data_IF_110153294212
#
_entry.id   IF_110153294212
#
_cell.length_a   1.000
_cell.length_b   1.000
_cell.length_c   1.000
_cell.angle_alpha   90.00
_cell.angle_beta   90.00
_cell.angle_gamma   90.00
#
_symmetry.space_group_name_H-M   'P 1'
#
loop_
_entity.id
_entity.type
_entity.pdbx_description
1 polymer ?
#
# COMPACT_ATOMS: atom_id res chain seq x y z
N UNK A 1 -0.28 15.03 -6.77
CA UNK A 1 1.03 14.92 -7.34
C UNK A 1 0.64 12.96 -8.05
N UNK A 2 1.26 13.10 -9.23
CA UNK A 2 1.46 12.23 -10.19
C UNK A 2 1.60 11.08 -9.44
N UNK A 3 0.87 9.53 -9.74
CA UNK A 3 1.70 8.31 -9.13
C UNK A 3 3.06 8.57 -8.91
N UNK A 4 3.54 7.85 -8.07
CA UNK A 4 5.05 7.44 -7.64
C UNK A 4 6.11 6.87 -9.13
N UNK A 5 7.02 7.44 -9.73
CA UNK A 5 7.51 7.04 -10.77
C UNK A 5 8.35 5.42 -10.62
N UNK A 6 8.96 5.40 -9.76
CA UNK A 6 9.14 4.02 -9.06
C UNK A 6 8.56 2.83 -8.49
N UNK A 7 7.16 3.02 -8.66
CA UNK A 7 5.91 2.39 -8.24
C UNK A 7 6.17 0.93 -8.96
N UNK A 8 6.12 0.81 -9.99
CA UNK A 8 5.95 -0.71 -10.77
C UNK A 8 7.38 -1.22 -10.61
N UNK A 9 8.68 -1.06 -9.90
CA UNK A 9 9.44 -1.40 -9.68
C UNK A 9 8.92 -1.96 -7.81
N UNK A 10 8.61 -1.54 -7.19
CA UNK A 10 8.30 -1.59 -6.04
C UNK A 10 7.03 -2.91 -6.04
N UNK A 11 5.92 -2.88 -6.56
CA UNK A 11 4.98 -3.89 -6.90
C UNK A 11 6.10 -5.12 -7.27
N UNK A 12 6.83 -4.96 -8.28
CA UNK A 12 7.47 -6.11 -8.71
C UNK A 12 8.43 -6.62 -7.65
N UNK A 13 8.90 -6.29 -6.77
CA UNK A 13 10.09 -6.43 -5.99
C UNK A 13 9.35 -7.00 -4.59
N UNK A 14 8.16 -6.40 -4.64
CA UNK A 14 7.56 -7.03 -3.05
C UNK A 14 6.82 -7.94 -3.81
N UNK A 15 5.75 -8.46 -4.81
CA UNK A 15 5.57 -9.66 -5.37
C UNK A 15 6.25 -10.61 -5.60
N UNK A 16 7.39 -10.32 -6.36
CA UNK A 16 9.07 -11.44 -5.98
C UNK A 16 9.40 -12.07 -4.37
N UNK A 17 9.64 -10.70 -3.81
CA UNK A 17 10.08 -11.50 -2.07
C UNK A 17 8.84 -12.11 -1.65
N UNK A 18 7.36 -11.67 -1.93
CA UNK A 18 6.13 -12.58 -1.44
C UNK A 18 5.90 -13.93 -2.18
N UNK A 19 6.09 -13.98 -3.26
CA UNK A 19 6.52 -15.76 -4.34
C UNK A 19 7.56 -16.16 -3.34
N UNK A 20 8.31 -16.07 -3.08
CA UNK A 20 9.62 -16.76 -2.14
C UNK A 20 9.14 -17.59 -1.20
N UNK A 21 8.63 -16.74 -0.21
CA UNK A 21 7.80 -17.09 0.58
C UNK A 21 6.26 -18.25 0.30
N UNK A 22 5.84 -18.10 -0.58
CA UNK A 22 4.66 -18.87 -0.84
C UNK A 22 4.99 -19.84 -1.42
N UNK A 23 6.01 -20.11 -2.26
CA UNK A 23 6.75 -21.27 -2.86
C UNK A 23 6.90 -21.86 -1.75
N UNK A 24 7.99 -21.32 -0.93
CA UNK A 24 8.26 -22.63 0.42
C UNK A 24 6.95 -22.69 1.24
N UNK A 25 5.70 -21.73 1.23
CA UNK A 25 4.80 -22.34 2.16
C UNK A 25 3.81 -23.30 1.08
N UNK A 26 3.82 -23.36 0.13
CA UNK A 26 3.09 -24.08 -1.06
C UNK A 26 3.99 -25.96 -0.74
N UNK A 27 4.90 -25.73 -0.78
CA UNK A 27 6.00 -27.03 -0.25
C UNK A 27 5.49 -27.86 1.07
N UNK A 28 5.74 -27.01 2.06
CA UNK A 28 5.27 -27.00 3.44
C UNK A 28 3.78 -27.49 3.62
N UNK A 29 2.66 -26.85 3.17
CA UNK A 29 1.45 -27.04 2.94
C UNK A 29 1.35 -29.02 2.56
N UNK A 30 1.88 -28.84 1.08
CA UNK A 30 2.05 -30.22 0.67
C UNK A 30 2.54 -31.34 1.53
N UNK A 31 3.61 -31.39 2.31
CA UNK A 31 4.28 -32.36 3.15
C UNK A 31 3.78 -32.03 4.36
N UNK A 32 2.96 -31.17 5.08
CA UNK A 32 2.80 -31.02 6.30
C UNK A 32 1.14 -30.40 6.65
N UNK A 33 0.94 -29.97 5.94
CA UNK A 33 -0.55 -28.77 5.83
C UNK A 33 -0.38 -28.51 7.39
N UNK A 34 0.78 -27.40 7.31
CA UNK A 34 0.74 -26.15 8.42
C UNK A 34 1.47 -24.59 7.59
N UNK A 35 0.50 -23.71 8.38
CA UNK A 35 1.00 -22.41 8.28
C UNK A 35 1.74 -21.98 8.80
N UNK A 36 2.79 -22.38 9.95
CA UNK A 36 3.05 -22.05 11.45
C UNK A 36 4.05 -20.99 10.84
N UNK A 37 4.61 -19.78 11.31
CA UNK A 37 5.31 -18.51 10.73
C UNK A 37 5.37 -18.14 9.21
N UNK A 38 4.44 -18.18 8.65
CA UNK A 38 3.73 -17.58 7.49
C UNK A 38 3.91 -16.34 7.85
N UNK A 39 3.19 -15.73 8.69
CA UNK A 39 2.95 -13.99 8.69
C UNK A 39 4.05 -13.82 9.28
N UNK A 40 4.68 -14.23 10.54
CA UNK A 40 6.14 -13.72 10.35
C UNK A 40 7.34 -13.23 8.79
N UNK A 41 6.56 -14.66 8.43
CA UNK A 41 8.00 -14.61 7.35
C UNK A 41 7.52 -13.61 6.03
N UNK A 42 6.06 -13.46 5.65
CA UNK A 42 5.49 -12.53 4.98
C UNK A 42 5.76 -11.21 5.50
N UNK A 43 5.98 -10.76 7.22
CA UNK A 43 6.07 -9.61 7.61
C UNK A 43 7.98 -9.12 7.12
N UNK A 44 8.45 -9.99 7.45
CA UNK A 44 10.00 -9.74 6.85
C UNK A 44 10.49 -9.62 5.62
N UNK A 45 9.55 -10.44 4.51
CA UNK A 45 9.60 -10.09 3.44
C UNK A 45 9.24 -8.89 3.17
N UNK A 46 8.12 -8.22 3.51
CA UNK A 46 7.32 -6.91 2.94
C UNK A 46 7.78 -6.07 3.63
N UNK A 47 8.34 -6.09 5.11
CA UNK A 47 8.87 -4.56 5.48
C UNK A 47 9.71 -3.66 4.88
N UNK A 48 11.00 -4.06 4.18
CA UNK A 48 11.47 -3.37 3.43
C UNK A 48 11.10 -2.66 2.77
N UNK A 49 10.13 -3.00 1.40
CA UNK A 49 9.39 -2.07 0.36
C UNK A 49 8.83 -1.11 1.10
N UNK A 50 7.56 -1.74 1.62
CA UNK A 50 6.79 -0.74 2.28
C UNK A 50 7.29 0.44 3.09
N UNK A 51 8.79 0.21 3.61
CA UNK A 51 9.17 1.23 4.20
C UNK A 51 9.88 2.26 3.53
N UNK A 52 10.33 1.80 2.25
CA UNK A 52 10.83 1.99 1.25
C UNK A 52 9.91 2.99 0.23
N UNK A 53 8.65 2.40 -0.46
CA UNK A 53 7.80 3.47 -0.27
C UNK A 53 7.00 4.19 -0.07
N UNK A 54 6.74 3.94 1.12
CA UNK A 54 6.27 5.54 1.89
C UNK A 54 7.29 6.14 2.63
N UNK A 55 8.56 6.01 2.43
CA UNK A 55 9.55 6.82 2.83
C UNK A 55 10.34 7.94 1.51
N UNK A 56 9.63 7.25 0.11
CA UNK A 56 9.66 7.72 -0.82
C UNK A 56 8.63 8.65 -1.50
N UNK A 57 7.27 8.15 -1.33
CA UNK A 57 5.77 8.98 -1.05
C UNK A 57 5.94 10.35 -0.27
N UNK A 58 6.54 9.71 0.89
CA UNK A 58 6.90 11.47 1.90
C UNK A 58 7.71 12.43 1.42
N UNK A 59 9.04 12.06 1.43
CA UNK A 59 10.10 12.76 0.41
C UNK A 59 9.80 13.42 -0.76
N UNK A 60 9.30 12.39 -1.74
CA UNK A 60 8.64 13.38 -3.03
C UNK A 60 7.96 14.62 -2.73
N UNK A 61 6.68 14.14 -1.88
CA UNK A 61 5.49 15.04 -1.66
C UNK A 61 5.81 16.83 -1.03
N UNK A 62 6.88 16.15 0.11
CA UNK A 62 7.38 17.42 0.95
C UNK A 62 8.76 17.76 0.21
N UNK A 63 9.52 17.43 -0.65
CA UNK A 63 10.19 18.17 -1.97
C UNK A 63 8.79 18.95 -2.83
N UNK A 64 7.83 18.68 -3.24
CA UNK A 64 7.03 19.15 -4.37
C UNK A 64 7.14 20.39 -3.41
N UNK A 65 6.39 20.32 -2.32
CA UNK A 65 5.97 21.59 -1.60
C UNK A 65 6.82 22.30 -0.84
N UNK A 66 8.78 22.25 -1.59
CA UNK A 66 9.39 22.95 -0.97
C UNK A 66 9.70 22.82 0.92
N UNK A 67 8.92 21.58 1.55
CA UNK A 67 8.84 21.70 2.45
C UNK A 67 9.94 21.25 3.16
N UNK A 68 11.01 21.12 4.59
CA UNK A 68 12.07 21.00 5.07
C UNK A 68 12.07 19.63 5.67
N UNK A 69 11.83 17.88 5.09
CA UNK A 69 12.23 16.75 5.49
C UNK A 69 13.35 16.38 4.87
N UNK A 70 14.18 15.85 5.93
CA UNK A 70 15.06 14.59 5.25
C UNK A 70 14.60 13.51 5.49
N UNK A 71 15.71 12.81 4.41
CA UNK A 71 15.61 11.48 4.34
C UNK A 71 15.85 10.50 5.45
N UNK A 72 16.50 10.80 6.40
CA UNK A 72 16.26 10.24 7.82
C UNK A 72 15.17 9.93 8.29
N UNK A 73 14.21 11.49 8.65
CA UNK A 73 12.75 11.42 9.55
C UNK A 73 11.95 10.80 8.34
N UNK A 74 11.83 10.60 6.78
CA UNK A 74 11.27 10.07 6.22
C UNK A 74 11.30 8.40 6.40
N UNK A 75 12.61 8.05 6.22
CA UNK A 75 12.84 6.87 6.14
C UNK A 75 12.48 6.19 7.60
N UNK A 76 12.80 6.98 9.18
CA UNK A 76 12.97 6.25 10.20
C UNK A 76 11.16 6.26 10.68
N UNK A 77 10.19 7.27 9.89
CA UNK A 77 8.76 6.93 10.30
C UNK A 77 8.42 6.34 9.11
N UNK A 78 8.35 5.92 7.84
CA UNK A 78 8.22 4.73 6.86
C UNK A 78 8.40 2.92 7.17
N UNK A 79 9.89 3.33 8.35
CA UNK A 79 10.08 1.81 9.03
C UNK A 79 8.89 1.91 10.38
N UNK A 80 8.34 2.71 10.83
CA UNK A 80 8.29 2.52 11.92
C UNK A 80 6.37 2.25 11.39
N UNK A 81 5.56 2.58 10.45
CA UNK A 81 4.55 2.27 9.71
C UNK A 81 4.52 0.80 9.22
N UNK A 82 5.92 0.41 8.42
CA UNK A 82 5.76 -0.40 7.74
C UNK A 82 5.95 -1.77 8.61
N UNK A 83 6.58 -1.65 9.93
CA UNK A 83 6.91 -3.11 10.72
C UNK A 83 5.42 -3.09 11.08
N UNK A 84 4.44 -2.27 11.71
CA UNK A 84 3.29 -2.46 12.32
C UNK A 84 2.02 -2.97 10.83
N UNK A 85 1.89 -2.47 9.55
CA UNK A 85 1.58 -2.93 8.11
C UNK A 85 2.30 -4.40 7.78
N UNK A 86 3.33 -4.41 8.20
CA UNK A 86 3.81 -5.92 7.31
C UNK A 86 3.46 -6.98 8.36
N UNK A 87 3.31 -6.70 9.78
CA UNK A 87 2.80 -7.81 10.88
C UNK A 87 1.53 -8.15 10.39
N UNK A 88 0.59 -6.75 10.36
CA UNK A 88 -0.82 -7.54 9.90
C UNK A 88 -1.12 -7.88 8.94
N UNK A 89 -0.21 -7.71 7.87
CA UNK A 89 -0.69 -8.39 6.17
C UNK A 89 0.12 -9.70 6.54
N UNK A 90 0.99 -10.21 7.48
CA UNK A 90 0.95 -11.21 7.96
C UNK A 90 -0.10 -12.12 8.22
N UNK A 91 -0.77 -11.63 9.36
CA UNK A 91 -2.16 -12.61 9.91
C UNK A 91 -3.12 -12.05 8.76
N UNK A 92 -3.30 -11.16 7.68
CA UNK A 92 -4.03 -11.23 7.10
C UNK A 92 -4.00 -12.21 6.11
N UNK A 93 -2.82 -12.20 5.87
CA UNK A 93 -2.63 -13.58 4.90
C UNK A 93 -2.58 -14.54 5.08
N UNK A 94 -2.45 -15.34 6.48
CA UNK A 94 -2.56 -16.23 7.28
C UNK A 94 -3.88 -17.04 7.03
N UNK A 95 -4.72 -15.61 7.68
CA UNK A 95 -6.25 -15.63 7.58
C UNK A 95 -6.78 -15.94 6.45
N UNK A 96 -6.63 -15.34 5.48
CA UNK A 96 -6.84 -15.90 3.91
C UNK A 96 -6.37 -16.74 2.88
N UNK A 97 -5.58 -17.40 3.54
CA UNK A 97 -4.93 -18.81 2.77
C UNK A 97 -5.60 -19.33 3.89
N UNK A 98 -6.07 -20.01 5.14
CA UNK A 98 -7.24 -20.65 5.64
C UNK A 98 -8.28 -20.39 5.49
N UNK A 99 -8.62 -19.80 4.98
CA UNK A 99 -10.59 -19.47 4.18
C UNK A 99 -10.21 -20.05 2.99
N UNK A 100 -9.11 -19.92 2.01
CA UNK A 100 -9.00 -20.30 0.79
C UNK A 100 -8.86 -21.83 0.56
N UNK A 101 -8.13 -22.32 1.70
CA UNK A 101 -8.00 -23.79 1.72
C UNK A 101 -9.67 -24.74 2.46
N UNK A 102 -10.08 -23.86 3.13
CA UNK A 102 -11.11 -24.20 3.71
C UNK A 102 -12.29 -24.54 2.45
N UNK A 103 -12.56 -23.65 1.90
CA UNK A 103 -13.37 -23.25 0.33
C UNK A 103 -12.46 -23.92 -0.71
N UNK A 104 -12.08 -25.25 -0.50
CA UNK A 104 -11.29 -25.95 -1.96
C UNK A 104 -10.73 -25.56 -2.61
N UNK A 105 -10.30 -24.13 -2.35
CA UNK A 105 -9.80 -23.28 -3.81
C UNK A 105 -8.50 -24.35 -4.13
N UNK A 106 -7.93 -23.84 -5.69
CA UNK A 106 -6.57 -24.76 -5.72
C UNK A 106 -5.08 -24.17 -5.09
N UNK A 107 -4.40 -25.08 -4.76
CA UNK A 107 -3.07 -24.00 -4.20
C UNK A 107 -2.56 -23.58 -5.00
N UNK A 108 -2.46 -23.55 -6.65
CA UNK A 108 -2.16 -22.39 -7.36
C UNK A 108 -2.53 -20.77 -7.21
N UNK A 109 -3.78 -21.33 -6.85
CA UNK A 109 -4.47 -19.55 -6.59
C UNK A 109 -4.51 -19.51 -4.68
N UNK A 110 -4.12 -19.89 -4.09
CA UNK A 110 -3.46 -20.20 -2.51
C UNK A 110 -2.38 -19.27 -2.62
N UNK A 111 -1.44 -20.25 -3.02
CA UNK A 111 -0.05 -19.54 -3.13
C UNK A 111 0.79 -19.48 -4.21
N UNK A 112 0.37 -19.26 -5.55
CA UNK A 112 0.40 -18.46 -6.67
C UNK A 112 0.38 -17.01 -6.82
N UNK A 113 1.76 -17.04 -7.98
CA UNK A 113 1.92 -15.76 -8.23
C UNK A 113 1.06 -14.64 -8.30
N UNK A 114 0.11 -14.69 -9.11
CA UNK A 114 -1.35 -14.09 -9.27
C UNK A 114 -1.67 -13.33 -8.13
N UNK A 115 -1.83 -13.94 -6.97
CA UNK A 115 -1.94 -13.67 -5.56
C UNK A 115 -0.86 -12.55 -4.76
N UNK A 116 0.46 -13.00 -5.30
CA UNK A 116 1.29 -12.12 -4.61
C UNK A 116 1.78 -10.83 -5.39
N UNK A 117 1.51 -11.00 -6.98
CA UNK A 117 1.24 -9.53 -7.41
C UNK A 117 -0.18 -8.75 -7.22
N UNK A 118 -1.02 -9.44 -6.80
CA UNK A 118 -2.17 -8.56 -6.06
C UNK A 118 -1.74 -7.89 -4.75
N UNK A 119 -1.37 -8.56 -3.99
CA UNK A 119 -1.03 -8.13 -2.40
C UNK A 119 -0.19 -7.14 -2.63
N UNK A 120 0.78 -7.26 -3.78
CA UNK A 120 2.00 -6.43 -3.58
C UNK A 120 1.37 -4.55 -4.30
N UNK A 121 0.83 -4.87 -5.79
CA UNK A 121 -0.12 -3.64 -6.44
C UNK A 121 -0.60 -3.36 -4.94
N UNK A 122 -1.52 -3.81 -3.87
CA UNK A 122 -2.34 -3.08 -3.21
C UNK A 122 -1.90 -2.77 -1.94
N UNK A 123 -0.27 -3.47 -1.34
CA UNK A 123 0.35 -2.89 -0.64
C UNK A 123 1.09 -1.49 -0.40
N UNK A 124 1.96 -1.78 -2.02
CA UNK A 124 2.16 -0.28 -2.47
C UNK A 124 1.43 0.72 -2.76
N UNK A 125 0.34 0.63 -2.89
CA UNK A 125 -0.96 2.00 -3.18
C UNK A 125 -0.97 2.31 -1.89
N UNK A 126 -1.06 1.42 -0.73
CA UNK A 126 -0.95 2.08 0.58
C UNK A 126 0.18 2.90 1.22
N UNK A 127 1.16 2.21 1.21
CA UNK A 127 2.19 2.49 1.61
C UNK A 127 2.70 3.85 0.77
N UNK A 128 2.59 4.11 -0.44
CA UNK A 128 2.11 5.56 -1.04
C UNK A 128 1.59 6.47 -0.45
N UNK A 129 -0.23 6.27 0.00
CA UNK A 129 -0.81 6.76 0.39
C UNK A 129 -1.20 7.26 1.65
N UNK A 130 -0.20 6.09 2.34
CA UNK A 130 -0.22 6.62 4.30
C UNK A 130 1.12 7.94 4.08
N UNK A 131 2.27 7.45 3.16
CA UNK A 131 3.72 8.51 3.15
C UNK A 131 3.16 9.83 2.62
N UNK A 132 2.04 9.88 1.87
CA UNK A 132 1.71 11.03 1.73
C UNK A 132 0.93 11.91 2.55
N UNK A 133 -0.34 11.46 2.92
CA UNK A 133 -0.83 11.81 4.12
C UNK A 133 -0.43 12.37 5.26
N UNK A 134 0.66 11.61 5.53
CA UNK A 134 1.51 12.13 6.41
C UNK A 134 2.45 13.36 6.78
N UNK A 135 2.92 13.51 5.23
CA UNK A 135 3.85 15.21 5.14
C UNK A 135 2.27 15.68 5.20
N UNK A 136 1.28 15.82 4.32
CA UNK A 136 0.53 16.56 4.30
C UNK A 136 -0.24 16.74 5.61
N UNK A 137 -0.29 16.20 6.61
CA UNK A 137 -0.30 16.64 8.15
C UNK A 137 0.22 17.26 8.45
N UNK A 138 1.45 17.56 8.10
CA UNK A 138 2.91 17.93 8.59
C UNK A 138 2.59 19.44 8.26
N UNK A 139 2.72 19.82 6.93
CA UNK A 139 2.00 21.09 5.82
C UNK A 139 1.30 22.00 6.88
N UNK A 140 0.04 21.01 6.97
CA UNK A 140 -1.13 21.93 7.62
C UNK A 140 -0.91 22.00 8.83
N UNK A 141 -0.27 21.10 9.85
CA UNK A 141 -0.02 22.04 11.14
C UNK A 141 1.34 22.31 11.48
N UNK A 142 1.95 22.47 11.08
CA UNK A 142 3.37 23.13 10.99
C UNK A 142 3.58 24.43 9.94
N UNK A 143 3.64 24.11 8.81
CA UNK A 143 3.67 25.06 7.26
C UNK A 143 1.74 25.70 7.62
N UNK A 144 0.77 25.40 8.48
CA UNK A 144 -0.01 26.56 8.33
C UNK A 144 -0.79 26.31 7.49
N UNK A 145 -0.45 25.28 6.45
CA UNK A 145 -1.07 25.42 4.68
C UNK A 145 -2.21 24.58 4.86
N UNK A 146 -3.49 24.94 3.71
CA UNK A 146 -4.68 23.93 4.03
C UNK A 146 -4.78 23.25 2.30
N UNK A 147 -5.32 22.38 2.13
CA UNK A 147 -5.34 21.85 0.89
C UNK A 147 -6.24 20.97 1.14
N UNK A 148 -6.90 20.58 -0.82
CA UNK A 148 -8.09 19.99 -0.64
C UNK A 148 -7.34 18.94 -0.98
N UNK A 149 -7.96 17.82 -1.11
CA UNK A 149 -7.09 16.24 -1.13
C UNK A 149 -8.09 15.57 -2.09
N UNK A 150 -8.10 15.05 -3.02
CA UNK A 150 -8.57 14.69 -4.18
C UNK A 150 -8.21 13.26 -5.03
N UNK A 151 -9.18 12.14 -4.57
CA UNK A 151 -8.78 10.94 -4.94
C UNK A 151 -8.55 10.75 -6.90
N UNK A 152 -7.92 10.20 -7.55
CA UNK A 152 -7.80 10.30 -8.82
C UNK A 152 -7.91 8.60 -8.98
N UNK A 153 -8.03 8.52 -10.37
CA UNK A 153 -8.30 6.93 -10.96
C UNK A 153 -6.64 6.89 -11.87
N UNK A 154 -6.32 5.68 -11.65
CA UNK A 154 -5.17 5.48 -12.86
C UNK A 154 -5.80 5.58 -14.00
N UNK A 155 -5.15 6.49 -15.23
CA UNK A 155 -5.40 6.57 -16.62
C UNK A 155 -5.19 5.37 -17.25
N UNK A 156 -5.17 4.31 -16.71
CA UNK A 156 -4.75 2.96 -17.93
C UNK A 156 -5.95 2.02 -18.35
N UNK A 157 -7.09 2.73 -18.39
CA UNK A 157 -8.17 2.34 -19.29
C UNK A 157 -8.69 0.57 -18.27
N UNK A 158 -8.61 0.55 -16.94
CA UNK A 158 -8.91 -0.38 -15.95
C UNK A 158 -9.40 0.08 -14.72
N UNK A 159 -10.24 1.13 -14.81
CA UNK A 159 -11.22 1.98 -13.55
C UNK A 159 -12.28 1.09 -13.47
N UNK A 160 -11.91 0.54 -11.94
CA UNK A 160 -13.12 -0.61 -11.42
C UNK A 160 -14.03 0.41 -11.14
N UNK A 161 -15.34 -0.44 -11.12
CA UNK A 161 -16.88 -0.45 -10.78
C UNK A 161 -16.86 0.46 -9.68
N UNK A 162 -15.81 0.24 -8.44
CA UNK A 162 -15.58 0.39 -6.91
C UNK A 162 -15.20 2.58 -7.02
N UNK A 163 -13.77 2.39 -7.82
CA UNK A 163 -13.12 3.53 -8.09
C UNK A 163 -13.83 4.52 -8.88
N UNK A 164 -14.28 4.11 -9.94
CA UNK A 164 -15.34 5.21 -10.72
C UNK A 164 -15.88 6.48 -9.88
N UNK A 165 -16.94 6.23 -9.03
CA UNK A 165 -17.32 7.25 -8.57
C UNK A 165 -16.48 8.02 -7.70
N UNK A 166 -15.55 7.77 -7.29
CA UNK A 166 -14.41 8.22 -6.63
C UNK A 166 -13.44 9.12 -7.04
N UNK A 167 -13.64 9.24 -8.83
CA UNK A 167 -12.46 10.07 -9.37
C UNK A 167 -13.24 11.78 -9.33
N UNK A 168 -11.84 12.21 -8.93
CA UNK A 168 -11.91 13.44 -8.65
C UNK A 168 -12.40 14.08 -7.75
N UNK A 169 -13.19 13.18 -6.82
CA UNK A 169 -13.71 13.86 -5.93
C UNK A 169 -12.91 13.88 -4.59
N UNK A 170 -13.17 15.08 -3.72
CA UNK A 170 -12.82 15.52 -2.31
C UNK A 170 -12.80 14.50 -1.35
N UNK A 171 -11.53 14.46 -0.25
CA UNK A 171 -11.43 13.65 1.10
C UNK A 171 -13.14 13.71 1.91
N UNK A 172 -13.81 14.93 1.55
CA UNK A 172 -15.35 14.65 3.05
C UNK A 172 -16.33 14.00 1.44
N UNK A 173 -16.31 13.50 0.64
CA UNK A 173 -16.69 12.62 -0.11
C UNK A 173 -16.28 10.77 0.13
N UNK A 174 -15.41 10.67 0.33
CA UNK A 174 -14.51 9.45 0.15
C UNK A 174 -14.32 8.59 2.06
N UNK A 175 -13.71 9.74 3.12
CA UNK A 175 -12.96 9.53 3.74
C UNK A 175 -14.21 8.61 5.19
N UNK A 176 -15.70 8.67 4.73
CA UNK A 176 -16.49 8.40 5.42
C UNK A 176 -16.45 6.81 5.60
N UNK A 177 -16.03 6.07 3.87
CA UNK A 177 -16.27 5.19 3.38
C UNK A 177 -14.51 4.02 3.34
N UNK A 178 -13.72 4.98 3.15
CA UNK A 178 -11.96 4.81 2.79
C UNK A 178 -11.30 6.11 3.78
N UNK A 179 -11.32 5.72 5.24
CA UNK A 179 -10.83 6.98 6.12
C UNK A 179 -9.63 7.13 5.96
N UNK A 180 -8.68 6.24 5.12
CA UNK A 180 -6.82 6.07 5.09
C UNK A 180 -6.90 6.30 3.78
N UNK A 181 -7.53 6.49 2.64
CA UNK A 181 -7.63 7.20 1.20
C UNK A 181 -7.45 5.31 0.57
N UNK A 182 -6.90 5.51 -0.70
CA UNK A 182 -6.43 4.33 -1.67
C UNK A 182 -5.38 3.49 -0.78
N UNK A 183 -5.79 2.13 -1.10
CA UNK A 183 -6.00 1.31 -1.91
C UNK A 183 -7.40 0.72 -1.39
N UNK A 184 -8.93 1.42 -2.21
CA UNK A 184 -10.25 0.89 -1.44
C UNK A 184 -10.33 -0.68 -1.95
N UNK A 185 -10.02 -1.66 -2.59
CA UNK A 185 -9.95 -3.08 -3.18
C UNK A 185 -8.31 -3.31 -2.92
N UNK A 186 -8.75 -4.96 -3.23
CA UNK A 186 -7.60 -5.59 -4.08
C UNK A 186 -6.78 -5.28 -5.52
N UNK A 187 -5.88 -5.30 -5.66
CA UNK A 187 -5.57 -4.38 -7.19
C UNK A 187 -6.17 -2.70 -7.50
N UNK A 188 -6.31 -2.09 -6.54
CA UNK A 188 -6.59 -0.97 -6.70
C UNK A 188 -5.28 0.21 -7.06
N UNK A 189 -5.04 0.87 -7.65
CA UNK A 189 -3.79 1.70 -8.56
C UNK A 189 -4.24 3.14 -8.20
N UNK A 190 -4.80 3.47 -7.71
CA UNK A 190 -5.71 5.05 -7.20
C UNK A 190 -4.55 5.53 -6.95
N UNK A 191 -4.68 6.88 -6.49
CA UNK A 191 -3.87 7.63 -6.02
C UNK A 191 -4.39 8.93 -5.26
N UNK A 192 -3.66 9.84 -4.73
CA UNK A 192 -3.88 11.41 -4.53
C UNK A 192 -3.35 12.54 -5.10
N UNK A 193 -4.45 13.37 -4.88
CA UNK A 193 -3.58 14.66 -5.42
C UNK A 193 -3.77 15.73 -4.12
N UNK A 194 -3.06 16.79 -4.29
CA UNK A 194 -3.39 17.91 -3.27
C UNK A 194 -3.27 18.53 -3.95
N UNK A 195 -3.95 19.89 -3.47
CA UNK A 195 -4.56 21.61 -4.35
C UNK A 195 -4.55 22.26 -3.17
N UNK A 196 -3.05 23.67 -2.74
CA UNK A 196 -3.29 24.06 -1.70
C UNK A 196 -4.34 25.03 -2.06
N UNK A 197 -5.40 25.23 -1.40
CA UNK A 197 -6.65 26.00 -0.94
C UNK A 197 -6.14 27.41 -0.19
N UNK A 198 -6.31 28.67 -0.76
CA UNK A 198 -6.34 29.63 -0.97
C UNK A 198 -7.21 30.05 0.25
N UNK A 199 -6.77 30.41 1.66
CA UNK A 199 -7.39 31.02 2.66
C UNK A 199 -7.13 32.74 1.99
N UNK A 200 -8.54 33.30 1.55
CA UNK A 200 -9.18 34.69 0.76
C UNK A 200 -9.46 35.16 2.52
#
# INVERSE_FOLDING_TARGET
>A
MPDLKTRNQHEDALAAALLLIFNDWHDRWIAFGRLEGLDAAVAGAALPTLAQVHGEAAGNLASLQSFPLSAGEANQKGVGWARQRAAELGRQIVESTEKAIEDEESLEKVFGAERTVMIAITEVTRAITVGELWVLLLLMTEAGLVFGVFWYTEADERVCPVCAPLHATEREFWQQSIPEGPPAHPRCRCHLTFKEVSNG
#
